data_IF_379689145078
#
_entry.id   IF_379689145078
#
_cell.length_a   1.000
_cell.length_b   1.000
_cell.length_c   1.000
_cell.angle_alpha   90.00
_cell.angle_beta   90.00
_cell.angle_gamma   90.00
#
_symmetry.space_group_name_H-M   'P 1'
#
loop_
_entity.id
_entity.type
_entity.pdbx_description
1 polymer ?
#
# COMPACT_ATOMS: atom_id res chain seq x y z
N UNK A 1 -1.01 5.79 22.16
CA UNK A 1 -0.17 4.81 21.45
C UNK A 1 -0.67 4.02 20.46
N UNK A 2 -0.47 3.91 19.49
CA UNK A 2 -1.11 2.93 18.34
C UNK A 2 -0.94 1.76 18.83
N UNK A 3 -1.95 0.64 19.79
CA UNK A 3 -1.88 -0.73 19.73
C UNK A 3 -2.15 -1.34 18.33
N UNK A 4 -1.18 -2.13 18.00
CA UNK A 4 -1.50 -2.43 16.86
C UNK A 4 -2.14 -4.33 16.76
N UNK A 5 -3.84 -3.33 16.47
CA UNK A 5 -4.81 -4.62 16.50
C UNK A 5 -5.94 -4.62 15.63
N UNK A 6 -6.49 -6.08 15.90
CA UNK A 6 -7.10 -6.35 14.06
C UNK A 6 -8.46 -5.96 14.97
N UNK A 7 -9.48 -6.04 13.75
CA UNK A 7 -10.93 -5.51 14.20
C UNK A 7 -11.59 -6.96 14.90
N UNK A 8 -11.16 -7.86 15.06
CA UNK A 8 -11.12 -8.90 15.88
C UNK A 8 -10.79 -8.93 17.38
N UNK A 9 -9.80 -7.84 17.71
CA UNK A 9 -9.55 -7.55 19.16
C UNK A 9 -7.77 -8.18 18.98
N UNK A 10 -7.48 -9.03 17.79
CA UNK A 10 -6.21 -9.78 17.86
C UNK A 10 -5.15 -8.61 18.34
N UNK A 11 -4.27 -8.60 19.40
CA UNK A 11 -3.10 -7.91 19.59
C UNK A 11 -2.00 -8.46 18.91
N UNK A 12 -0.91 -7.61 18.29
CA UNK A 12 0.27 -7.78 18.46
C UNK A 12 1.43 -8.00 19.27
N UNK A 13 1.88 -9.14 19.25
CA UNK A 13 2.90 -9.40 19.99
C UNK A 13 4.41 -8.87 19.52
N UNK A 14 5.16 -9.23 20.62
CA UNK A 14 6.74 -9.12 19.81
C UNK A 14 7.33 -10.34 19.37
N UNK A 15 6.57 -11.45 19.52
CA UNK A 15 7.30 -12.39 18.36
C UNK A 15 6.33 -12.36 17.14
N UNK A 16 5.11 -11.48 16.96
CA UNK A 16 4.57 -11.22 15.81
C UNK A 16 5.50 -10.45 14.87
N UNK A 17 6.14 -9.56 15.53
CA UNK A 17 6.99 -8.30 14.98
C UNK A 17 9.02 -9.11 14.68
N UNK A 18 9.11 -10.39 15.34
CA UNK A 18 10.02 -11.20 15.06
C UNK A 18 9.77 -11.87 14.02
N UNK A 19 8.76 -12.54 14.01
CA UNK A 19 8.19 -13.19 12.58
C UNK A 19 8.32 -12.78 11.53
N UNK A 20 7.79 -11.37 11.49
CA UNK A 20 7.64 -10.65 10.35
C UNK A 20 8.97 -9.82 10.20
N UNK A 21 9.79 -9.87 11.15
CA UNK A 21 11.42 -9.40 10.67
C UNK A 21 11.06 -7.56 11.05
N UNK A 22 10.26 -7.10 11.49
CA UNK A 22 10.15 -5.86 12.22
C UNK A 22 10.59 -5.39 13.91
N UNK A 23 11.55 -4.93 13.47
CA UNK A 23 12.65 -4.23 15.04
C UNK A 23 11.73 -3.58 15.85
N UNK A 24 11.54 -3.94 17.18
CA UNK A 24 10.85 -3.24 18.19
C UNK A 24 11.52 -1.68 17.89
N UNK A 25 12.36 -1.04 17.68
CA UNK A 25 12.60 0.15 16.82
C UNK A 25 11.56 0.54 15.83
N UNK A 26 11.61 -0.11 14.54
CA UNK A 26 10.88 0.43 13.57
C UNK A 26 8.71 0.72 14.10
N UNK A 27 8.93 -0.65 15.21
CA UNK A 27 7.75 -0.35 15.46
C UNK A 27 7.25 0.44 16.06
N UNK A 28 7.89 1.00 17.44
CA UNK A 28 7.83 2.22 17.72
C UNK A 28 7.83 3.39 16.91
N UNK A 29 8.57 3.64 16.01
CA UNK A 29 8.71 4.87 15.46
C UNK A 29 7.17 4.85 14.38
N UNK A 30 6.85 3.74 14.11
CA UNK A 30 5.26 3.54 13.22
C UNK A 30 3.93 3.90 14.37
N UNK A 31 4.20 3.62 15.36
CA UNK A 31 3.17 3.47 16.70
C UNK A 31 3.18 5.34 16.61
N UNK A 32 4.26 5.86 16.83
CA UNK A 32 4.41 7.40 16.74
C UNK A 32 4.10 7.83 15.85
N UNK A 33 3.91 7.40 14.36
CA UNK A 33 3.77 8.46 13.26
C UNK A 33 5.08 8.62 12.21
N UNK A 34 6.32 8.10 12.90
CA UNK A 34 7.70 9.23 12.47
C UNK A 34 7.74 8.49 11.09
N UNK A 35 7.84 6.80 11.19
CA UNK A 35 7.95 6.02 9.91
C UNK A 35 6.89 5.19 9.45
N UNK A 36 6.63 4.99 8.30
CA UNK A 36 5.55 3.80 7.66
C UNK A 36 6.75 2.45 8.20
N UNK A 37 5.93 1.10 8.47
CA UNK A 37 6.85 -0.28 8.48
C UNK A 37 7.04 -0.54 7.23
N UNK A 38 8.65 -0.91 7.35
CA UNK A 38 9.83 -1.20 6.62
C UNK A 38 10.65 -0.35 6.19
N UNK A 39 10.36 1.01 6.60
CA UNK A 39 10.60 2.45 6.34
C UNK A 39 11.96 3.15 7.35
N UNK A 40 13.06 3.17 7.27
CA UNK A 40 13.35 4.12 8.76
C UNK A 40 13.01 5.56 8.14
N UNK A 41 13.24 6.33 9.51
CA UNK A 41 12.75 7.76 9.93
C UNK A 41 13.79 8.60 8.72
N UNK A 42 14.93 8.05 8.64
CA UNK A 42 15.61 9.19 7.96
C UNK A 42 15.09 8.95 6.13
N UNK A 43 15.16 7.70 6.55
CA UNK A 43 14.55 7.40 4.21
C UNK A 43 13.15 7.59 4.05
N UNK A 44 12.27 7.82 5.58
CA UNK A 44 10.86 8.18 5.08
C UNK A 44 11.00 10.07 5.15
N UNK A 45 12.19 10.24 5.81
CA UNK A 45 11.59 12.41 5.50
C UNK A 45 12.58 12.40 4.32
N UNK A 46 13.67 11.57 3.95
CA UNK A 46 14.38 11.60 2.10
C UNK A 46 12.94 11.78 1.43
N UNK A 47 12.09 10.26 1.66
CA UNK A 47 10.75 10.30 0.66
C UNK A 47 10.04 11.19 0.63
N UNK A 48 9.39 11.91 1.65
CA UNK A 48 8.83 12.57 1.66
C UNK A 48 9.04 14.22 1.11
N UNK A 49 10.13 14.44 1.41
CA UNK A 49 10.92 15.85 0.78
C UNK A 49 11.26 15.79 -0.34
N UNK A 50 11.41 14.54 -1.02
CA UNK A 50 11.36 14.64 -2.24
C UNK A 50 10.31 14.10 -3.12
N UNK A 51 9.35 13.55 -2.79
CA UNK A 51 8.20 13.47 -2.93
C UNK A 51 7.09 14.88 -3.39
N UNK A 52 7.64 15.72 -2.91
CA UNK A 52 7.11 16.86 -2.47
C UNK A 52 7.49 17.91 -3.47
N UNK A 53 9.19 17.46 -3.50
CA UNK A 53 9.50 18.12 -3.97
C UNK A 53 9.54 17.83 -6.27
N UNK A 54 8.93 16.33 -6.15
CA UNK A 54 8.59 15.52 -7.51
C UNK A 54 7.36 16.02 -7.74
N UNK A 55 6.55 16.46 -7.01
CA UNK A 55 4.87 16.81 -6.95
C UNK A 55 4.80 18.23 -7.78
N UNK A 56 6.07 19.49 -7.08
CA UNK A 56 5.89 20.75 -7.44
C UNK A 56 6.78 20.78 -9.02
N UNK A 57 7.66 19.83 -9.12
CA UNK A 57 8.24 19.85 -10.64
C UNK A 57 7.22 19.44 -11.10
N UNK A 58 6.27 18.38 -11.24
CA UNK A 58 5.10 17.98 -12.28
C UNK A 58 3.86 19.33 -11.94
N UNK A 59 4.39 20.47 -11.32
CA UNK A 59 2.94 21.64 -11.42
C UNK A 59 2.11 21.18 -10.32
N UNK A 60 2.34 20.19 -9.18
CA UNK A 60 1.40 19.54 -8.54
C UNK A 60 1.92 21.04 -7.65
N UNK A 61 0.49 21.70 -7.04
CA UNK A 61 1.15 22.54 -5.33
C UNK A 61 -0.06 22.02 -4.38
N UNK A 62 -0.90 21.48 -4.70
CA UNK A 62 -2.03 21.45 -3.49
C UNK A 62 -2.73 19.76 -3.08
N UNK A 63 -1.48 19.44 -3.57
CA UNK A 63 -1.58 18.03 -3.08
C UNK A 63 -1.99 17.77 -1.60
N UNK A 64 -2.87 16.61 -0.85
CA UNK A 64 -3.23 16.35 0.17
C UNK A 64 -2.34 15.03 -0.53
N UNK A 65 -1.41 14.39 0.71
CA UNK A 65 -0.96 13.27 0.59
C UNK A 65 -0.75 12.03 1.57
N UNK A 66 -1.73 10.89 1.05
CA UNK A 66 -1.26 10.11 2.75
C UNK A 66 -1.14 8.60 2.28
N UNK A 67 -0.66 7.90 3.24
CA UNK A 67 0.27 6.62 2.94
C UNK A 67 -1.21 5.65 3.55
N UNK A 68 -1.43 4.92 2.98
CA UNK A 68 -2.21 3.50 3.02
C UNK A 68 -1.67 2.35 3.02
N UNK A 69 -2.56 1.16 3.08
CA UNK A 69 -2.11 -0.39 3.06
C UNK A 69 -1.33 -0.40 4.43
N UNK A 70 -0.90 -1.64 4.26
CA UNK A 70 -0.75 -2.49 5.91
C UNK A 70 0.56 -1.68 6.55
N UNK A 71 1.81 -1.02 5.53
CA UNK A 71 2.46 -0.23 5.42
C UNK A 71 2.28 0.69 6.56
N UNK A 72 0.73 1.40 6.68
CA UNK A 72 0.33 2.77 7.21
C UNK A 72 -0.50 2.16 8.68
N UNK A 73 -0.81 0.87 8.35
CA UNK A 73 -1.93 0.83 9.38
C UNK A 73 -1.63 -0.87 9.84
N UNK A 74 -0.22 -1.49 9.94
CA UNK A 74 0.02 -3.08 10.10
C UNK A 74 -0.67 -4.10 9.75
N UNK A 75 -2.30 -3.48 9.27
CA UNK A 75 -2.82 -4.83 8.84
C UNK A 75 -3.22 -4.02 7.74
N UNK A 76 -3.88 -4.99 6.67
CA UNK A 76 -4.77 -5.16 5.39
C UNK A 76 -6.06 -5.07 6.21
N UNK A 77 -6.63 -4.56 4.75
CA UNK A 77 -8.63 -4.29 4.94
C UNK A 77 -9.16 -5.40 5.42
N UNK A 78 -9.77 -5.12 5.61
CA UNK A 78 -10.93 -6.41 6.08
C UNK A 78 -11.27 -7.65 5.00
N UNK A 79 -11.25 -7.03 4.00
CA UNK A 79 -11.36 -7.72 2.56
C UNK A 79 -10.04 -8.26 2.26
N UNK A 80 -8.86 -8.33 2.61
CA UNK A 80 -7.75 -8.92 2.60
C UNK A 80 -7.83 -10.19 3.59
N UNK A 81 -8.47 -10.86 4.28
CA UNK A 81 -8.03 -11.61 5.23
C UNK A 81 -7.00 -12.33 5.43
N UNK A 82 -6.52 -13.06 6.33
CA UNK A 82 -5.57 -13.65 6.94
C UNK A 82 -5.29 -15.11 5.80
N UNK A 83 -5.04 -15.77 5.73
CA UNK A 83 -5.12 -17.09 4.56
C UNK A 83 -4.45 -18.28 6.23
N UNK A 84 -5.34 -19.47 6.07
CA UNK A 84 -4.96 -20.22 6.59
C UNK A 84 -4.66 -21.74 6.44
N UNK A 85 -5.67 -21.75 5.54
CA UNK A 85 -6.21 -23.42 4.61
C UNK A 85 -4.72 -22.86 3.80
N UNK A 86 -4.56 -24.45 3.12
CA UNK A 86 -3.71 -24.71 1.84
C UNK A 86 -3.83 -24.45 0.74
N UNK A 87 -5.61 -24.41 0.57
CA UNK A 87 -6.01 -24.34 -0.03
C UNK A 87 -5.92 -22.85 -0.61
N UNK A 88 -6.26 -21.72 0.33
CA UNK A 88 -6.10 -20.27 -0.08
C UNK A 88 -4.56 -20.02 -0.11
N UNK A 89 -3.73 -20.52 0.26
CA UNK A 89 -2.24 -20.20 0.00
C UNK A 89 -1.87 -20.78 -1.29
N UNK A 90 -2.07 -21.53 -1.30
CA UNK A 90 -1.94 -22.17 -3.28
C UNK A 90 -2.33 -21.59 -3.91
N UNK A 91 -3.61 -20.74 -3.87
CA UNK A 91 -4.21 -20.01 -4.57
C UNK A 91 -3.29 -18.56 -4.69
N UNK A 92 -3.04 -18.15 -3.40
CA UNK A 92 -2.30 -16.72 -3.24
C UNK A 92 -1.37 -16.92 -4.64
N UNK A 93 0.05 -18.11 -3.78
CA UNK A 93 0.65 -18.32 -4.74
C UNK A 93 0.93 -18.39 -6.17
N UNK A 94 -0.31 -18.66 -6.87
CA UNK A 94 -0.82 -19.20 -8.01
C UNK A 94 -0.79 -17.52 -8.57
N UNK A 95 -1.41 -16.74 -8.28
CA UNK A 95 -1.95 -15.36 -8.37
C UNK A 95 -0.66 -14.65 -8.09
N UNK A 96 0.23 -14.90 -7.30
CA UNK A 96 1.47 -14.18 -7.18
C UNK A 96 2.86 -14.63 -8.01
N UNK A 97 2.81 -15.64 -8.42
CA UNK A 97 4.25 -16.49 -9.15
C UNK A 97 3.64 -17.13 -10.62
N UNK A 98 2.13 -16.87 -10.92
CA UNK A 98 1.66 -17.05 -12.54
C UNK A 98 1.93 -18.88 -12.15
N UNK A 99 2.01 -19.87 -11.39
CA UNK A 99 2.08 -21.33 -11.50
C UNK A 99 2.10 -21.74 -10.13
N UNK A 100 1.80 -23.39 -10.51
CA UNK A 100 1.30 -23.87 -9.05
C UNK A 100 2.77 -24.44 -8.20
N UNK A 101 2.29 -24.01 -6.80
CA UNK A 101 3.58 -24.19 -6.23
C UNK A 101 4.52 -25.36 -5.99
N UNK A 102 5.26 -26.27 -6.12
CA UNK A 102 5.30 -27.87 -5.62
C UNK A 102 5.35 -28.25 -4.17
N UNK A 103 5.31 -29.09 -4.61
CA UNK A 103 4.99 -30.09 -2.17
C UNK A 103 6.06 -28.86 -1.52
N UNK A 104 7.36 -28.81 -1.36
CA UNK A 104 8.13 -28.22 -0.56
C UNK A 104 7.78 -26.98 -0.37
N UNK A 105 7.46 -26.01 -1.48
CA UNK A 105 6.65 -24.63 -1.34
C UNK A 105 5.81 -24.58 -0.14
N UNK A 106 5.07 -25.33 -0.71
CA UNK A 106 3.51 -25.40 0.17
C UNK A 106 3.63 -25.87 1.81
N UNK A 107 4.90 -27.25 1.61
CA UNK A 107 4.99 -27.27 3.30
C UNK A 107 5.62 -26.51 3.70
N UNK A 108 6.63 -25.84 2.95
CA UNK A 108 6.95 -24.66 4.01
C UNK A 108 6.20 -23.20 4.19
N UNK A 109 4.91 -23.15 3.41
CA UNK A 109 4.19 -21.95 3.76
C UNK A 109 3.51 -22.35 4.80
N UNK A 110 2.80 -24.07 4.92
CA UNK A 110 1.99 -24.02 5.96
C UNK A 110 2.91 -24.13 7.12
N UNK A 111 4.44 -24.68 7.13
CA UNK A 111 5.18 -25.08 8.63
C UNK A 111 5.50 -23.42 8.47
N UNK A 112 5.86 -22.47 8.49
CA UNK A 112 6.43 -21.26 8.79
C UNK A 112 4.79 -20.43 9.31
N UNK A 113 3.66 -20.67 8.78
CA UNK A 113 2.63 -20.07 8.82
C UNK A 113 2.14 -20.50 10.42
N UNK A 114 2.15 -21.78 10.41
CA UNK A 114 1.82 -22.92 12.01
C UNK A 114 3.03 -22.51 12.73
N UNK A 115 4.33 -22.32 12.57
CA UNK A 115 5.32 -21.85 13.64
C UNK A 115 4.85 -20.57 14.31
N UNK A 116 3.87 -19.28 13.99
CA UNK A 116 3.30 -18.30 14.47
C UNK A 116 2.47 -18.39 14.96
N UNK A 117 1.31 -18.50 13.66
CA UNK A 117 -0.11 -18.12 14.00
C UNK A 117 -0.40 -19.38 13.50
N UNK A 118 -1.71 -19.84 14.76
CA UNK A 118 -2.44 -21.18 14.28
C UNK A 118 -3.88 -20.41 14.76
N UNK A 119 -5.07 -20.97 14.48
CA UNK A 119 -6.02 -20.66 14.17
C UNK A 119 -6.79 -20.52 15.85
N UNK A 120 -6.94 -19.53 16.38
CA UNK A 120 -7.36 -18.17 16.46
C UNK A 120 -6.54 -17.63 16.46
N UNK A 121 -5.83 -17.03 15.49
CA UNK A 121 -4.90 -16.00 15.00
C UNK A 121 -5.50 -14.44 14.06
N UNK A 122 -4.36 -13.66 13.45
CA UNK A 122 -5.20 -12.65 13.03
C UNK A 122 -6.15 -12.73 11.96
N UNK A 123 -7.50 -11.76 11.97
CA UNK A 123 -7.94 -11.88 11.03
C UNK A 123 -7.72 -11.31 9.81
N UNK A 124 -7.08 -10.07 9.91
CA UNK A 124 -6.61 -9.22 8.70
C UNK A 124 -5.08 -9.81 8.36
N UNK A 125 -4.86 -9.79 7.05
CA UNK A 125 -3.42 -10.10 7.01
C UNK A 125 -1.92 -8.92 7.82
N UNK A 126 -1.86 -9.27 8.65
CA UNK A 126 -0.41 -8.37 9.05
C UNK A 126 0.38 -8.32 7.85
N UNK A 127 1.01 -7.26 7.84
CA UNK A 127 2.14 -6.71 7.12
C UNK A 127 3.24 -7.79 6.88
N UNK A 128 3.52 -7.86 5.18
CA UNK A 128 4.41 -8.81 4.74
C UNK A 128 4.21 -10.23 5.49
N UNK A 129 3.18 -10.36 6.19
CA UNK A 129 2.82 -11.87 6.42
C UNK A 129 2.83 -12.90 5.20
N UNK A 130 2.37 -12.42 3.92
CA UNK A 130 2.12 -13.37 2.52
C UNK A 130 3.79 -13.94 2.24
N UNK A 131 4.55 -12.13 2.48
CA UNK A 131 6.07 -12.44 1.72
C UNK A 131 6.51 -13.49 2.66
N UNK A 132 7.07 -13.24 4.24
CA UNK A 132 7.57 -13.88 5.23
C UNK A 132 7.27 -15.64 4.99
N UNK A 133 6.12 -15.94 4.62
CA UNK A 133 5.61 -17.44 4.65
C UNK A 133 5.65 -17.77 2.90
N UNK A 134 6.29 -17.29 2.36
CA UNK A 134 6.20 -17.39 0.79
C UNK A 134 5.39 -17.41 -0.07
N UNK A 135 3.86 -17.15 0.35
CA UNK A 135 3.04 -17.21 -0.94
C UNK A 135 2.91 -15.70 -1.75
N UNK A 136 3.24 -14.89 -1.18
CA UNK A 136 3.67 -13.46 -2.25
C UNK A 136 5.03 -13.35 -2.33
N UNK A 137 5.13 -12.72 -3.93
CA UNK A 137 7.26 -12.94 -4.59
C UNK A 137 7.60 -11.54 -3.94
N UNK A 138 7.09 -10.72 -3.48
CA UNK A 138 7.50 -9.36 -3.45
C UNK A 138 7.27 -9.06 -1.70
N UNK A 139 7.42 -8.10 -1.33
CA UNK A 139 7.04 -7.40 0.11
C UNK A 139 6.14 -6.57 -0.10
N UNK A 140 5.50 -6.12 0.72
CA UNK A 140 4.39 -5.38 0.84
C UNK A 140 4.62 -3.97 0.23
N UNK A 141 3.86 -2.99 -0.59
CA UNK A 141 4.38 -2.16 -1.04
C UNK A 141 4.10 -0.44 0.31
N UNK A 142 4.44 0.11 -0.70
CA UNK A 142 4.14 1.57 0.01
C UNK A 142 3.76 2.56 -1.15
N UNK A 143 2.23 2.70 -0.55
CA UNK A 143 1.33 3.25 -1.35
C UNK A 143 0.96 4.67 -1.07
N UNK A 144 0.91 5.35 -1.86
CA UNK A 144 1.02 6.72 -1.33
C UNK A 144 0.01 7.23 -2.30
N UNK A 145 -1.10 7.93 -1.88
CA UNK A 145 -2.50 8.40 -2.31
C UNK A 145 -1.97 9.61 -2.54
N UNK A 146 -2.56 10.59 -3.80
CA UNK A 146 -2.25 11.70 -3.84
C UNK A 146 -3.47 12.11 -4.48
N UNK A 147 -4.35 13.61 -3.81
CA UNK A 147 -5.66 14.15 -4.03
C UNK A 147 -5.52 15.54 -4.30
N UNK A 148 -5.25 16.02 -5.51
CA UNK A 148 -5.21 17.09 -6.24
C UNK A 148 -6.28 17.68 -7.49
N UNK A 149 -7.10 18.71 -7.29
CA UNK A 149 -7.34 19.61 -8.13
C UNK A 149 -6.66 19.51 -9.51
N UNK A 150 -5.15 20.04 -9.03
CA UNK A 150 -4.42 20.54 -10.24
C UNK A 150 -4.32 19.45 -11.48
N UNK A 151 -3.68 18.53 -10.34
CA UNK A 151 -3.41 16.83 -10.94
C UNK A 151 -4.64 16.68 -11.68
N UNK A 152 -5.71 16.66 -11.49
CA UNK A 152 -7.37 16.24 -12.46
C UNK A 152 -6.86 17.32 -13.44
N UNK A 153 -7.45 18.87 -13.62
CA UNK A 153 -7.22 19.44 -14.58
C UNK A 153 -6.41 19.19 -15.41
N UNK A 154 -4.57 18.60 -15.23
CA UNK A 154 -3.83 18.91 -16.01
C UNK A 154 -3.94 16.70 -16.72
N UNK A 155 -4.22 16.41 -16.27
CA UNK A 155 -4.74 15.10 -16.61
C UNK A 155 -5.71 15.33 -17.75
N UNK A 156 -6.67 16.02 -17.71
CA UNK A 156 -8.00 16.18 -18.13
C UNK A 156 -8.18 16.68 -19.06
N UNK A 157 -6.74 17.78 -18.90
CA UNK A 157 -6.41 18.83 -20.54
C UNK A 157 -5.56 18.15 -21.62
N UNK A 158 -4.55 17.22 -20.99
CA UNK A 158 -3.74 16.21 -21.79
C UNK A 158 -4.57 15.22 -22.52
N UNK A 159 -5.89 14.31 -21.88
CA UNK A 159 -6.78 13.71 -22.60
C UNK A 159 -7.70 14.38 -23.61
N UNK A 160 -7.82 15.61 -23.02
CA UNK A 160 -8.32 16.33 -24.17
C UNK A 160 -7.68 16.93 -25.70
N UNK A 161 -6.38 16.77 -25.39
CA UNK A 161 -5.40 17.18 -26.72
C UNK A 161 -5.19 15.93 -26.98
N UNK A 162 -5.41 14.57 -26.80
CA UNK A 162 -5.50 13.34 -27.52
C UNK A 162 -6.75 13.21 -27.90
N UNK A 163 -7.54 13.64 -28.13
CA UNK A 163 -9.00 13.55 -28.67
C UNK A 163 -10.03 12.50 -27.91
N UNK A 164 -9.69 12.13 -27.10
CA UNK A 164 -9.84 10.92 -25.76
C UNK A 164 -11.01 11.58 -24.81
N UNK A 165 -12.00 10.33 -24.15
CA UNK A 165 -13.31 11.01 -23.45
C UNK A 165 -12.09 10.61 -22.23
N UNK A 166 -13.11 12.09 -21.25
CA UNK A 166 -12.66 11.59 -19.81
C UNK A 166 -12.91 10.81 -19.13
N UNK A 167 -14.46 10.06 -19.80
CA UNK A 167 -14.56 8.70 -19.27
C UNK A 167 -14.02 7.99 -19.29
N UNK A 168 -12.71 7.65 -20.07
CA UNK A 168 -11.86 6.86 -20.28
C UNK A 168 -10.42 7.08 -19.25
N UNK A 169 -10.58 8.16 -18.54
CA UNK A 169 -9.11 7.93 -17.64
C UNK A 169 -8.83 7.58 -16.29
N UNK A 170 -9.84 7.18 -15.79
CA UNK A 170 -10.09 6.09 -14.49
C UNK A 170 -9.86 4.57 -14.46
N UNK A 171 -9.27 4.35 -13.38
CA UNK A 171 -8.66 2.99 -13.65
C UNK A 171 -10.12 2.08 -13.72
N UNK A 172 -9.36 0.42 -14.83
CA UNK A 172 -10.41 0.08 -15.57
C UNK A 172 -11.47 -0.74 -14.18
N UNK A 173 -10.63 -0.59 -13.04
CA UNK A 173 -11.92 -1.13 -11.66
C UNK A 173 -13.00 -0.13 -10.73
N UNK A 174 -14.12 -0.18 -11.50
CA UNK A 174 -15.07 1.09 -10.80
C UNK A 174 -14.74 1.40 -8.87
N UNK A 175 -14.29 -0.01 -8.46
CA UNK A 175 -14.13 0.64 -7.02
C UNK A 175 -12.84 1.14 -6.58
N UNK A 176 -11.55 1.69 -7.43
CA UNK A 176 -10.61 2.00 -7.22
C UNK A 176 -10.64 3.80 -7.56
N UNK A 177 -11.24 3.83 -9.03
CA UNK A 177 -11.29 5.57 -9.17
C UNK A 177 -9.81 6.67 -9.01
N UNK A 178 -9.06 6.06 -8.78
CA UNK A 178 -7.85 6.63 -9.35
C UNK A 178 -8.02 6.66 -10.73
N UNK A 179 -6.45 7.42 -11.28
CA UNK A 179 -6.54 7.84 -12.28
C UNK A 179 -5.56 6.63 -13.09
N UNK A 180 -5.72 6.51 -14.42
CA UNK A 180 -5.30 5.38 -15.06
C UNK A 180 -3.52 5.09 -15.05
N UNK A 181 -2.75 5.06 -14.63
CA UNK A 181 -1.53 4.62 -14.21
C UNK A 181 -0.64 4.88 -15.54
N UNK A 182 -0.79 4.75 -16.60
CA UNK A 182 -0.36 4.81 -17.68
C UNK A 182 -0.33 6.24 -17.90
N UNK A 183 -1.73 6.99 -17.52
CA UNK A 183 -1.80 8.65 -17.84
C UNK A 183 -1.08 9.56 -16.74
N UNK A 184 -0.62 8.93 -15.84
CA UNK A 184 -0.35 9.86 -14.32
C UNK A 184 0.96 9.76 -14.57
N UNK A 185 1.68 8.46 -15.32
CA UNK A 185 3.38 8.11 -15.79
C UNK A 185 3.60 9.00 -16.36
N UNK A 186 3.53 9.02 -17.50
CA UNK A 186 3.39 9.71 -18.83
C UNK A 186 3.05 11.40 -18.46
N UNK A 187 2.13 11.58 -17.84
CA UNK A 187 1.92 13.15 -17.25
C UNK A 187 2.48 14.03 -16.48
N UNK A 188 3.02 13.41 -15.28
CA UNK A 188 4.02 13.14 -14.18
C UNK A 188 5.27 12.32 -14.21
N UNK A 189 6.23 13.01 -14.94
CA UNK A 189 7.33 12.17 -15.21
C UNK A 189 8.09 12.60 -13.99
N UNK A 190 8.42 13.59 -12.98
CA UNK A 190 9.00 13.36 -12.00
C UNK A 190 8.77 12.78 -10.94
N UNK A 191 7.21 12.93 -10.72
CA UNK A 191 6.47 11.41 -9.64
C UNK A 191 7.11 10.31 -9.85
N UNK A 192 6.88 10.07 -11.33
CA UNK A 192 7.21 8.77 -11.72
C UNK A 192 8.57 8.15 -11.76
N UNK A 193 9.48 9.08 -11.98
CA UNK A 193 11.16 9.32 -11.98
C UNK A 193 11.19 9.20 -10.09
N UNK A 194 10.65 9.85 -9.15
CA UNK A 194 10.57 9.88 -7.86
C UNK A 194 9.93 8.46 -7.20
N UNK A 195 9.29 7.56 -7.76
CA UNK A 195 8.59 6.31 -7.23
C UNK A 195 9.76 5.58 -7.82
N UNK A 196 10.59 5.38 -8.73
CA UNK A 196 11.32 4.14 -9.04
C UNK A 196 12.77 4.46 -8.46
N UNK A 197 12.96 5.60 -7.72
CA UNK A 197 14.27 6.01 -7.22
C UNK A 197 13.81 5.67 -5.57
N UNK A 198 12.78 5.88 -5.08
CA UNK A 198 12.02 5.40 -3.93
C UNK A 198 12.03 3.68 -3.30
N UNK A 199 11.51 3.26 -4.54
CA UNK A 199 11.45 1.82 -4.65
C UNK A 199 12.94 1.23 -4.77
N UNK A 200 14.01 2.03 -5.25
CA UNK A 200 14.98 1.20 -5.27
C UNK A 200 15.74 1.94 -4.07
N UNK A 201 15.44 2.43 -3.41
CA UNK A 201 16.21 3.45 -2.12
C UNK A 201 15.86 2.24 -1.01
N UNK A 202 14.17 1.89 -0.88
CA UNK A 202 13.58 1.44 0.42
C UNK A 202 13.76 -0.06 0.40
N UNK A 203 14.19 -0.78 -1.03
CA UNK A 203 14.10 -2.12 -1.71
C UNK A 203 12.72 -2.62 -1.70
N UNK A 204 11.97 -1.93 -1.68
CA UNK A 204 10.65 -2.40 -2.00
C UNK A 204 9.84 -1.71 -2.87
N UNK A 205 8.62 -2.03 -3.47
CA UNK A 205 7.76 -1.32 -4.41
C UNK A 205 7.37 -0.35 -3.79
N UNK A 206 7.28 0.61 -4.22
CA UNK A 206 6.80 1.79 -4.20
C UNK A 206 5.09 2.38 -4.98
N UNK A 207 4.08 2.21 -4.40
CA UNK A 207 2.74 2.72 -5.31
C UNK A 207 2.96 3.99 -5.11
N UNK A 208 1.96 4.68 -6.38
CA UNK A 208 1.39 5.83 -6.35
C UNK A 208 0.14 6.07 -7.03
N UNK A 209 -0.96 6.70 -6.25
CA UNK A 209 -2.40 6.76 -6.94
C UNK A 209 -2.68 8.24 -6.68
N UNK A 210 -3.22 8.80 -8.06
CA UNK A 210 -3.74 10.09 -8.17
C UNK A 210 -5.12 9.80 -7.82
N UNK A 211 -6.00 11.08 -6.89
CA UNK A 211 -7.56 11.13 -7.36
C UNK A 211 -7.79 12.41 -7.37
N UNK A 212 -9.05 13.07 -7.47
CA UNK A 212 -9.48 14.31 -7.39
C UNK A 212 -9.41 15.12 -6.58
N UNK A 213 -9.37 15.97 -6.30
CA UNK A 213 -8.99 16.67 -4.75
C UNK A 213 -9.48 16.58 -3.84
N UNK A 214 -11.09 16.25 -4.33
CA UNK A 214 -11.57 15.71 -3.37
C UNK A 214 -11.25 14.41 -2.68
N UNK A 215 -10.66 13.80 -2.82
CA UNK A 215 -9.87 12.51 -2.85
C UNK A 215 -10.80 11.19 -3.06
N UNK A 216 -10.54 9.85 -2.83
CA UNK A 216 -11.24 8.78 -3.39
C UNK A 216 -12.75 8.87 -2.92
N UNK A 217 -13.99 8.76 -3.42
CA UNK A 217 -15.19 8.46 -3.47
C UNK A 217 -15.51 7.78 -2.37
N UNK A 218 -16.81 8.04 -1.48
CA UNK A 218 -17.12 7.09 -0.90
C UNK A 218 -17.96 6.15 -1.81
N UNK A 219 -17.15 4.66 -1.38
CA UNK A 219 -18.11 3.83 -1.98
C UNK A 219 -19.63 3.72 -1.01
N UNK A 220 -20.95 3.71 -1.90
CA UNK A 220 -22.43 3.36 -1.41
C UNK A 220 -22.53 2.05 -1.20
N UNK A 221 -21.87 1.11 -1.48
CA UNK A 221 -22.05 -0.38 -2.10
C UNK A 221 -20.87 -1.29 -1.18
N UNK A 222 -20.03 -0.65 -0.11
CA UNK A 222 -19.20 -1.96 1.00
C UNK A 222 -18.73 -1.22 1.95
N UNK A 223 -17.92 -1.94 2.49
CA UNK A 223 -16.88 -1.12 3.65
C UNK A 223 -15.72 -0.79 3.04
N UNK A 224 -15.40 -0.63 1.43
CA UNK A 224 -14.30 0.20 0.89
C UNK A 224 -14.53 1.40 0.92
N UNK A 225 -14.64 2.40 2.24
CA UNK A 225 -14.45 3.88 2.01
C UNK A 225 -12.71 3.97 1.76
N UNK A 226 -12.62 4.08 0.19
CA UNK A 226 -11.20 5.00 -0.64
C UNK A 226 -11.11 6.32 0.02
N UNK A 227 -12.80 6.70 0.88
CA UNK A 227 -12.48 8.43 1.16
C UNK A 227 -11.20 8.46 2.51
N UNK A 228 -10.42 9.45 2.50
CA UNK A 228 -9.86 10.04 2.75
C UNK A 228 -10.21 10.00 4.37
N UNK A 229 -9.81 9.99 5.54
CA UNK A 229 -10.31 9.55 6.47
C UNK A 229 -9.51 10.24 7.88
N UNK A 230 -9.79 11.20 9.10
CA UNK A 230 -9.15 11.83 9.66
C UNK A 230 -7.89 11.32 10.20
N UNK A 231 -7.88 10.01 10.74
CA UNK A 231 -7.02 8.89 10.98
C UNK A 231 -6.44 8.40 10.18
N UNK A 232 -6.00 8.54 9.20
CA UNK A 232 -5.15 8.23 8.17
C UNK A 232 -3.51 8.71 8.50
N UNK A 233 -2.99 8.00 7.83
CA UNK A 233 -1.31 8.76 7.34
C UNK A 233 -0.86 9.48 6.78
N UNK A 234 -1.45 11.10 7.54
CA UNK A 234 -1.32 12.05 6.57
C UNK A 234 0.73 12.36 5.86
N UNK A 235 1.05 12.31 4.87
CA UNK A 235 2.27 12.83 4.71
C UNK A 235 2.53 14.21 4.76
N UNK A 236 3.64 15.02 5.29
CA UNK A 236 3.33 16.19 5.35
C UNK A 236 5.14 16.50 5.05
N UNK A 237 5.27 17.61 4.11
CA UNK A 237 6.60 18.24 3.90
C UNK A 237 7.88 18.06 4.85
#
# INVERSE_FOLDING_TARGET
MNAASDQSGYQVTDDDLDFLRISREMFDSWARGESPLAVSPADYLHLRTTLFAALREDGIGDADVRLQGSSARFFSSPMKPMLYSRAELVQEFLDQYGRLPDRYETDRMEQRLGSRWSAPGPRQRPFDALFVIGAAAEAGDLDFQVSSDAARSMIEAAVQELGLSVNDIRAKHKDYNFFQKQLTETRFIHLSLWRTKASELIRRPVSVAIFDGTGPPVSTNGPVSSHFQPSDWLVQE
#
